data_IF_546865524936
#
_entry.id   IF_546865524936
#
_cell.length_a   1.000
_cell.length_b   1.000
_cell.length_c   1.000
_cell.angle_alpha   90.00
_cell.angle_beta   90.00
_cell.angle_gamma   90.00
#
_symmetry.space_group_name_H-M   'P 1'
#
loop_
_entity.id
_entity.type
_entity.pdbx_description
1 polymer ?
#
# COMPACT_ATOMS: atom_id res chain seq x y z
N UNK A 1 31.17 -10.39 -34.47
CA UNK A 1 30.98 -10.40 -33.17
C UNK A 1 30.58 -9.32 -32.27
N UNK A 2 31.60 -7.85 -32.49
CA UNK A 2 31.73 -6.69 -32.59
C UNK A 2 30.52 -5.94 -33.37
N UNK A 3 30.39 -6.16 -34.58
CA UNK A 3 29.45 -5.63 -35.16
C UNK A 3 27.49 -5.98 -35.01
N UNK A 4 27.59 -7.22 -34.71
CA UNK A 4 26.52 -7.92 -34.29
C UNK A 4 26.00 -7.26 -33.42
N UNK A 5 26.73 -6.50 -32.28
CA UNK A 5 26.46 -5.49 -31.11
C UNK A 5 25.85 -4.58 -31.28
N UNK A 6 26.61 -3.79 -32.12
CA UNK A 6 25.91 -2.15 -32.81
C UNK A 6 24.89 -2.40 -33.67
N UNK A 7 24.99 -3.27 -34.65
CA UNK A 7 23.64 -3.40 -34.97
C UNK A 7 22.17 -3.81 -34.44
N UNK A 8 22.58 -4.96 -32.93
CA UNK A 8 21.61 -4.93 -32.35
C UNK A 8 21.11 -3.15 -30.85
N UNK A 9 22.42 -2.39 -31.02
CA UNK A 9 22.06 -1.11 -30.18
C UNK A 9 21.26 -0.01 -31.55
N UNK A 10 21.63 -0.20 -32.35
CA UNK A 10 20.88 0.69 -33.64
C UNK A 10 19.60 0.39 -33.79
N UNK A 11 19.41 -0.79 -33.54
CA UNK A 11 17.74 -1.46 -33.83
C UNK A 11 16.79 -0.95 -32.13
N UNK A 12 17.60 -0.72 -31.10
CA UNK A 12 16.79 -0.67 -29.94
C UNK A 12 16.59 1.20 -29.84
N UNK A 13 17.27 1.77 -30.97
CA UNK A 13 17.79 2.94 -30.72
C UNK A 13 16.71 3.24 -31.98
N UNK A 14 16.28 3.38 -32.86
CA UNK A 14 15.72 3.55 -33.56
C UNK A 14 13.96 3.33 -33.55
N UNK A 15 13.70 2.15 -32.69
CA UNK A 15 12.53 1.23 -31.44
C UNK A 15 12.19 2.44 -30.83
N UNK A 16 13.52 3.16 -29.76
CA UNK A 16 12.92 4.08 -29.30
C UNK A 16 12.51 5.28 -29.52
N UNK A 17 13.34 5.99 -31.13
CA UNK A 17 12.57 7.14 -31.78
C UNK A 17 11.52 6.86 -32.07
N UNK A 18 10.78 5.67 -32.56
CA UNK A 18 9.63 5.80 -33.32
C UNK A 18 8.79 5.62 -32.15
N UNK A 19 9.09 5.06 -30.97
CA UNK A 19 7.95 5.29 -29.04
C UNK A 19 7.90 6.81 -29.36
N UNK A 20 8.66 7.51 -29.23
CA UNK A 20 8.87 9.18 -29.23
C UNK A 20 7.87 9.59 -29.91
N UNK A 21 8.20 9.60 -31.42
CA UNK A 21 7.94 9.93 -32.16
C UNK A 21 5.82 9.91 -32.00
N UNK A 22 5.76 8.68 -31.98
CA UNK A 22 4.19 8.65 -31.45
C UNK A 22 3.37 8.85 -29.73
N UNK A 23 4.62 9.65 -29.31
CA UNK A 23 3.62 10.54 -28.26
C UNK A 23 3.47 11.91 -28.59
N UNK A 24 3.52 12.23 -29.88
CA UNK A 24 3.49 13.72 -30.49
C UNK A 24 2.29 14.22 -30.03
N UNK A 25 2.15 15.09 -29.12
CA UNK A 25 1.39 16.21 -29.47
C UNK A 25 -0.21 16.22 -29.44
N UNK A 26 -0.95 15.89 -28.88
CA UNK A 26 -2.35 16.06 -28.31
C UNK A 26 -2.82 14.86 -27.44
N UNK A 27 -2.34 15.12 -26.15
CA UNK A 27 -2.68 14.60 -24.90
C UNK A 27 -3.91 15.99 -24.26
N UNK A 28 -5.32 15.89 -24.89
CA UNK A 28 -5.94 16.33 -24.21
C UNK A 28 -6.30 15.30 -23.15
N UNK A 29 -5.44 15.97 -21.47
CA UNK A 29 -5.45 15.08 -20.20
C UNK A 29 -6.81 14.95 -19.95
N UNK A 30 -7.42 13.57 -20.26
CA UNK A 30 -8.83 13.34 -20.06
C UNK A 30 -8.34 12.46 -18.75
N UNK A 31 -9.48 13.51 -17.69
CA UNK A 31 -9.31 13.28 -15.82
C UNK A 31 -9.11 11.54 -15.69
N UNK A 32 -7.77 11.79 -14.95
CA UNK A 32 -8.01 9.83 -14.76
C UNK A 32 -9.16 9.71 -14.19
N UNK A 33 -9.76 8.81 -14.37
CA UNK A 33 -10.77 8.26 -14.10
C UNK A 33 -10.09 7.93 -12.42
N UNK A 34 -11.48 9.20 -11.71
CA UNK A 34 -11.63 9.03 -10.26
C UNK A 34 -11.77 7.79 -9.83
N UNK A 35 -10.85 6.42 -9.47
CA UNK A 35 -11.36 5.34 -8.56
C UNK A 35 -11.68 5.88 -7.83
N UNK A 36 -12.80 5.86 -7.25
CA UNK A 36 -13.72 5.50 -5.60
C UNK A 36 -13.28 3.99 -4.95
N UNK A 37 -11.95 4.69 -4.65
CA UNK A 37 -11.11 3.58 -3.40
C UNK A 37 -12.57 4.09 -2.38
N UNK A 38 -13.42 4.05 -2.87
CA UNK A 38 -15.07 3.64 -1.80
C UNK A 38 -14.77 2.83 -0.59
N UNK A 39 -15.66 3.25 0.47
CA UNK A 39 -15.72 2.44 1.53
C UNK A 39 -16.78 1.07 1.13
N UNK A 40 -16.05 0.45 1.71
CA UNK A 40 -16.92 -1.14 1.14
C UNK A 40 -18.32 -0.71 2.07
N UNK A 41 -19.32 -1.43 1.15
CA UNK A 41 -20.74 -1.38 1.41
C UNK A 41 -21.07 -2.11 2.84
N UNK A 42 -22.00 -1.33 3.39
CA UNK A 42 -21.91 -1.13 5.16
C UNK A 42 -23.14 -2.59 5.37
N UNK A 43 -23.82 -2.81 4.57
CA UNK A 43 -24.18 -4.00 4.42
C UNK A 43 -23.81 -5.55 4.70
N UNK A 44 -22.39 -5.68 4.13
CA UNK A 44 -21.66 -6.58 3.97
C UNK A 44 -21.20 -6.83 5.99
N UNK A 45 -21.23 -7.84 6.59
CA UNK A 45 -20.79 -8.41 7.62
C UNK A 45 -19.24 -8.33 7.66
N UNK A 46 -18.95 -7.35 8.82
CA UNK A 46 -17.34 -6.98 9.43
C UNK A 46 -16.95 -7.89 10.47
N UNK A 47 -15.79 -7.98 10.31
CA UNK A 47 -14.88 -9.24 11.20
C UNK A 47 -14.27 -8.38 11.37
N UNK A 48 -13.40 -8.27 12.97
CA UNK A 48 -12.94 -7.31 13.37
C UNK A 48 -11.51 -8.52 13.76
N UNK A 49 -10.04 -8.31 12.77
CA UNK A 49 -9.10 -9.00 12.99
C UNK A 49 -7.81 -8.02 13.62
N UNK A 50 -7.85 -8.20 15.03
CA UNK A 50 -6.84 -7.73 15.96
C UNK A 50 -5.44 -7.80 15.95
N UNK A 51 -4.30 -6.95 15.10
CA UNK A 51 -3.00 -7.61 15.08
C UNK A 51 -2.46 -7.24 15.97
N UNK A 52 -1.85 -7.51 17.09
CA UNK A 52 -1.21 -7.23 18.76
C UNK A 52 0.70 -6.84 17.92
N UNK A 53 1.30 -5.90 18.75
CA UNK A 53 3.00 -5.96 18.30
C UNK A 53 3.31 -7.01 19.13
N UNK A 54 4.77 -7.89 18.85
CA UNK A 54 5.38 -9.08 19.60
C UNK A 54 5.59 -8.04 20.81
N UNK A 55 5.99 -7.13 21.21
CA UNK A 55 5.87 -6.47 22.40
C UNK A 55 5.84 -5.20 22.96
N UNK A 56 4.85 -5.71 23.75
CA UNK A 56 4.58 -4.06 24.32
C UNK A 56 5.38 -3.22 25.68
N UNK A 57 6.58 -3.77 25.94
CA UNK A 57 7.50 -3.32 26.57
C UNK A 57 8.39 -2.11 25.89
N UNK A 58 8.47 -1.38 26.63
CA UNK A 58 9.57 -0.12 26.04
C UNK A 58 11.10 -0.72 26.09
N UNK A 59 11.41 0.11 24.71
CA UNK A 59 12.86 -0.18 24.71
C UNK A 59 13.48 0.44 25.38
N UNK A 60 12.88 1.90 26.50
CA UNK A 60 13.17 1.97 27.41
C UNK A 60 13.78 1.37 28.21
N UNK A 61 13.17 0.40 29.02
CA UNK A 61 12.83 -0.21 29.97
C UNK A 61 11.72 0.35 31.14
N UNK A 62 10.88 1.71 30.64
CA UNK A 62 10.11 2.26 31.22
C UNK A 62 8.54 1.08 31.66
N UNK A 63 8.60 0.12 31.67
CA UNK A 63 7.30 -0.70 31.52
C UNK A 63 6.51 -1.09 30.27
N UNK A 64 5.40 -1.21 30.71
CA UNK A 64 4.63 -1.26 29.48
C UNK A 64 3.91 0.02 28.62
N UNK A 65 4.06 -0.34 27.83
CA UNK A 65 3.32 1.00 26.47
C UNK A 65 2.24 1.22 26.52
N UNK A 66 1.83 2.46 26.50
CA UNK A 66 0.22 2.46 26.78
C UNK A 66 -0.44 2.70 25.29
N UNK A 67 -1.91 2.11 24.70
CA UNK A 67 -2.38 2.39 23.43
C UNK A 67 -2.66 3.64 23.29
N UNK A 68 -2.10 4.38 22.01
CA UNK A 68 -2.20 5.70 21.83
C UNK A 68 -3.30 5.80 20.50
N UNK A 69 -3.68 5.14 19.90
CA UNK A 69 -3.78 4.93 18.47
C UNK A 69 -4.10 3.67 17.48
N UNK A 70 -4.86 3.64 16.42
CA UNK A 70 -4.87 2.54 16.41
C UNK A 70 -5.22 2.46 14.79
N UNK A 71 -4.58 1.76 13.72
CA UNK A 71 -4.50 1.97 12.03
C UNK A 71 -5.88 0.79 12.05
N UNK A 72 -6.68 1.56 11.05
CA UNK A 72 -7.72 0.31 10.65
C UNK A 72 -7.67 0.32 8.72
N UNK A 73 -7.69 -1.12 8.39
CA UNK A 73 -7.77 -1.04 7.20
C UNK A 73 -9.01 -2.06 7.07
N UNK A 74 -9.68 -1.84 5.86
CA UNK A 74 -10.67 -2.90 5.21
C UNK A 74 -10.78 -3.49 4.00
N UNK A 75 -10.49 -4.48 4.11
CA UNK A 75 -10.67 -5.43 2.60
C UNK A 75 -11.96 -6.53 2.64
N UNK A 76 -12.26 -6.55 1.59
CA UNK A 76 -13.15 -7.41 1.19
C UNK A 76 -12.36 -9.19 1.07
N UNK A 77 -13.29 -9.70 1.60
CA UNK A 77 -13.32 -11.42 1.59
C UNK A 77 -14.02 -11.83 1.54
N UNK A 78 -13.70 -12.87 0.25
CA UNK A 78 -14.54 -13.68 -1.00
C UNK A 78 -14.65 -15.00 -0.39
N UNK A 79 -15.86 -15.62 0.65
CA UNK A 79 -15.57 -16.78 1.33
C UNK A 79 -16.78 -18.05 -0.23
N UNK A 80 -16.79 -18.93 -0.42
CA UNK A 80 -17.60 -18.97 -1.67
C UNK A 80 -18.91 -19.58 -1.20
N UNK A 81 -19.05 -18.91 -0.20
CA UNK A 81 -20.75 -18.64 0.08
C UNK A 81 -21.13 -17.54 0.65
N UNK A 82 -20.56 -16.35 1.50
CA UNK A 82 -20.64 -15.18 1.72
C UNK A 82 -19.76 -13.90 1.01
N UNK A 83 -19.75 -12.70 1.06
CA UNK A 83 -19.29 -12.02 0.83
C UNK A 83 -18.67 -10.83 2.05
N UNK A 84 -17.66 -11.11 2.82
CA UNK A 84 -17.59 -10.37 3.95
C UNK A 84 -15.93 -9.39 4.38
N UNK A 85 -16.35 -8.73 4.91
CA UNK A 85 -14.89 -7.50 5.00
C UNK A 85 -14.43 -7.71 6.32
N UNK A 86 -13.11 -7.68 6.40
CA UNK A 86 -11.98 -8.26 7.25
C UNK A 86 -11.90 -6.59 7.83
N UNK A 87 -12.17 -6.34 8.59
CA UNK A 87 -11.20 -4.90 8.99
C UNK A 87 -10.22 -5.52 10.25
N UNK A 88 -8.85 -5.16 9.53
CA UNK A 88 -7.58 -5.41 10.21
C UNK A 88 -7.58 -3.96 11.44
N UNK A 89 -7.42 -4.64 12.36
CA UNK A 89 -6.75 -3.60 13.48
C UNK A 89 -5.97 -3.07 13.99
N UNK A 90 -4.71 -2.30 13.64
CA UNK A 90 -3.50 -2.55 14.58
C UNK A 90 -3.07 -1.65 15.50
N UNK A 91 -3.06 -1.83 16.26
CA UNK A 91 -3.03 -1.00 17.79
C UNK A 91 -1.43 -0.28 17.80
N UNK A 92 -1.42 1.59 17.77
CA UNK A 92 -0.46 1.60 18.13
C UNK A 92 -0.01 2.32 19.71
N UNK A 93 0.95 1.74 20.37
CA UNK A 93 1.53 1.81 21.87
C UNK A 93 2.48 3.33 21.32
N UNK A 94 2.53 4.09 23.06
CA UNK A 94 3.73 4.69 23.20
C UNK A 94 4.32 4.42 24.33
N UNK A 95 5.28 4.77 24.87
CA UNK A 95 5.74 4.92 26.44
C UNK A 95 5.64 6.58 26.16
N UNK A 96 5.09 6.77 28.11
CA UNK A 96 5.17 7.77 28.20
C UNK A 96 5.94 8.69 28.39
N UNK A 97 7.31 7.91 29.05
CA UNK A 97 8.50 8.34 29.45
C UNK A 97 9.75 8.98 29.07
N UNK A 98 9.63 7.73 27.69
CA UNK A 98 10.50 8.24 26.44
C UNK A 98 9.84 8.71 25.64
N UNK A 99 10.50 10.05 24.47
CA UNK A 99 9.80 10.47 23.20
C UNK A 99 9.95 9.27 21.72
N UNK A 100 10.42 8.20 22.37
CA UNK A 100 11.00 7.70 21.02
C UNK A 100 10.33 6.11 21.09
N UNK A 101 9.45 5.95 21.87
CA UNK A 101 8.95 4.25 21.81
C UNK A 101 7.83 4.07 21.36
N UNK A 102 7.52 4.06 20.40
CA UNK A 102 6.22 3.86 19.47
C UNK A 102 6.41 2.25 18.72
N UNK A 103 5.48 1.32 18.80
CA UNK A 103 4.80 0.49 18.37
C UNK A 103 4.09 0.08 18.14
N UNK A 104 3.92 -0.33 16.37
CA UNK A 104 2.43 -0.95 16.01
C UNK A 104 2.33 -2.18 15.72
#
# INVERSE_FOLDING_TARGET
AFEDLSIALAEVEAEKEKRAAKTGDGASTKPAPKRTIGNLPAALPRIEEVIEPDSLICPCGCGAMHKIGEDRTERLDIVPAQLRVIVTVRPKYACRTCTDGVTQ
#
